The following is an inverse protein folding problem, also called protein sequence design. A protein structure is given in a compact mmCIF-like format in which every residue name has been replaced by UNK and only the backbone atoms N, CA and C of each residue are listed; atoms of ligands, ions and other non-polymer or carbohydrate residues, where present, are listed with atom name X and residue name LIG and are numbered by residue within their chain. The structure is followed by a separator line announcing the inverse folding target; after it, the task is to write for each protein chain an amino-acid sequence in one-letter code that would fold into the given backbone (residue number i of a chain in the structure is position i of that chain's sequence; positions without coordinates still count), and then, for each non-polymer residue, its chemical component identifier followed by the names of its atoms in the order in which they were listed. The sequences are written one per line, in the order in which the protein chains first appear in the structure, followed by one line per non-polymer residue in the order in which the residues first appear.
data_IF_857414676169
#
_entry.id   IF_857414676169
#
_cell.length_a   1.000
_cell.length_b   1.000
_cell.length_c   1.000
_cell.angle_alpha   90.00
_cell.angle_beta   90.00
_cell.angle_gamma   90.00
#
_symmetry.space_group_name_H-M   'P 1'
#
loop_
_entity.id
_entity.type
_entity.pdbx_description
1 polymer ?
#
# COMPACT_ATOMS: atom_id res chain seq x y z
N UNK A 1 2.17 13.11 -14.06
CA UNK A 1 2.67 12.44 -12.74
C UNK A 1 3.05 10.96 -13.01
N UNK A 2 4.34 11.17 -12.50
CA UNK A 2 5.87 10.09 -12.96
C UNK A 2 5.03 8.82 -13.30
N UNK A 3 4.94 7.61 -13.87
CA UNK A 3 5.07 6.25 -14.02
C UNK A 3 5.51 5.83 -12.40
N UNK A 4 4.71 5.35 -11.83
CA UNK A 4 4.57 4.53 -10.52
C UNK A 4 3.87 4.33 -9.84
N UNK A 5 2.61 5.20 -9.45
CA UNK A 5 1.42 4.70 -8.80
C UNK A 5 0.51 4.96 -9.37
N UNK A 6 -0.56 4.18 -9.31
CA UNK A 6 -1.69 4.19 -9.98
C UNK A 6 -3.27 4.35 -8.98
N UNK A 7 -4.01 4.93 -9.36
CA UNK A 7 -4.76 5.71 -7.74
C UNK A 7 -5.88 5.34 -8.18
N UNK A 8 -6.81 4.66 -7.43
CA UNK A 8 -8.72 4.55 -7.68
C UNK A 8 -9.27 5.02 -6.26
N UNK A 9 -10.48 5.34 -6.67
CA UNK A 9 -11.76 5.72 -5.51
C UNK A 9 -11.99 4.72 -5.32
N UNK A 10 -12.61 4.16 -3.97
CA UNK A 10 -13.26 3.10 -3.65
C UNK A 10 -14.85 3.94 -3.08
N UNK A 11 -15.96 3.69 -3.87
CA UNK A 11 -17.02 4.61 -3.09
C UNK A 11 -17.57 3.77 -1.93
N UNK A 12 -17.54 4.51 -0.80
CA UNK A 12 -18.16 3.73 0.43
C UNK A 12 -16.84 3.54 1.32
N UNK A 13 -15.87 3.23 0.77
CA UNK A 13 -14.61 2.69 1.38
C UNK A 13 -13.37 3.55 1.46
N UNK A 14 -12.47 4.28 0.62
CA UNK A 14 -11.84 4.78 0.61
C UNK A 14 -10.74 5.30 -0.47
N UNK A 15 -9.86 5.20 -0.82
CA UNK A 15 -8.51 5.19 -2.06
C UNK A 15 -7.40 3.73 -2.24
N UNK A 16 -7.48 3.22 -3.15
CA UNK A 16 -6.67 2.29 -3.50
C UNK A 16 -4.88 3.19 -4.34
N UNK A 17 -4.46 2.66 -3.78
CA UNK A 17 -2.33 3.13 -4.15
C UNK A 17 -1.96 1.97 -4.52
N UNK A 18 -2.21 1.95 -5.93
CA UNK A 18 -1.49 0.59 -6.95
C UNK A 18 -0.34 1.25 -7.19
N UNK A 19 1.11 -0.09 -6.40
CA UNK A 19 2.27 0.76 -6.51
C UNK A 19 3.30 0.05 -7.90
N UNK A 20 4.08 0.56 -8.72
CA UNK A 20 4.81 -0.05 -10.17
C UNK A 20 5.96 -0.34 -9.49
N UNK A 21 6.52 -1.59 -9.14
CA UNK A 21 7.53 -1.66 -8.24
C UNK A 21 8.95 -1.67 -9.47
N UNK A 22 8.46 -1.80 -10.44
CA UNK A 22 9.64 -2.33 -11.69
C UNK A 22 10.56 -3.43 -11.64
N UNK A 23 9.77 -4.27 -12.63
CA UNK A 23 10.87 -5.55 -13.30
C UNK A 23 10.31 -6.95 -12.13
N UNK A 24 9.55 -6.73 -11.20
CA UNK A 24 9.15 -8.09 -10.59
C UNK A 24 7.46 -7.72 -10.77
N UNK A 25 6.75 -8.87 -10.92
CA UNK A 25 5.48 -9.08 -11.23
C UNK A 25 4.66 -8.95 -9.76
N UNK A 26 5.81 -8.72 -9.09
CA UNK A 26 5.39 -8.62 -7.58
C UNK A 26 4.56 -7.19 -7.16
N UNK A 27 3.37 -7.38 -6.79
CA UNK A 27 3.02 -5.60 -7.31
C UNK A 27 2.45 -5.50 -5.00
N UNK A 28 2.34 -4.10 -4.89
CA UNK A 28 2.03 -3.38 -3.63
C UNK A 28 0.73 -2.71 -4.14
N UNK A 29 -0.62 -3.10 -3.44
CA UNK A 29 -1.43 -2.32 -3.04
C UNK A 29 -1.85 -1.75 -1.78
N UNK A 30 -2.51 -0.34 -1.25
CA UNK A 30 -2.48 0.15 -0.37
C UNK A 30 -4.24 0.93 -0.58
N UNK A 31 -4.72 0.30 0.33
CA UNK A 31 -5.88 0.84 0.14
C UNK A 31 -5.97 1.83 1.85
N UNK A 32 -6.22 3.31 1.55
CA UNK A 32 -6.52 3.94 3.04
C UNK A 32 -8.26 4.41 2.65
N UNK A 33 -8.48 3.32 4.33
CA UNK A 33 -9.88 3.58 4.57
C UNK A 33 -10.62 4.95 4.77
N UNK A 34 -11.62 5.40 4.93
CA UNK A 34 -12.28 6.54 5.55
C UNK A 34 -12.04 7.16 6.84
N UNK A 35 -11.51 5.69 7.83
CA UNK A 35 -11.70 5.47 9.17
C UNK A 35 -10.40 5.88 9.49
N UNK A 36 -9.08 5.88 8.78
CA UNK A 36 -7.80 6.19 8.88
C UNK A 36 -7.31 4.62 9.32
N UNK A 37 -7.85 3.39 8.81
CA UNK A 37 -6.98 2.65 8.50
C UNK A 37 -6.24 2.07 7.30
N UNK A 38 -5.61 1.42 6.78
CA UNK A 38 -4.44 1.17 6.00
C UNK A 38 -4.55 -0.18 5.57
N UNK A 39 -4.90 -0.80 4.55
CA UNK A 39 -4.95 -2.40 3.94
C UNK A 39 -3.71 -2.34 3.23
N UNK A 40 -2.06 -2.93 3.51
CA UNK A 40 -1.35 -3.62 2.69
C UNK A 40 -1.58 -4.65 2.14
N UNK A 41 -2.21 -4.90 0.89
CA UNK A 41 -1.52 -6.18 0.00
C UNK A 41 -0.52 -6.59 -0.39
N UNK A 42 -0.21 -7.31 -0.19
CA UNK A 42 1.40 -7.99 -0.87
C UNK A 42 0.75 -9.35 -2.00
N UNK A 43 1.00 -8.38 -3.49
CA UNK A 43 1.48 -9.93 -4.53
C UNK A 43 2.54 -10.30 -4.65
N UNK A 44 2.56 -11.47 -5.36
CA UNK A 44 3.39 -11.98 -5.99
C UNK A 44 3.16 -12.46 -7.48
N UNK A 45 4.59 -12.47 -8.68
CA UNK A 45 3.85 -13.15 -9.52
C UNK A 45 3.57 -14.24 -10.20
N UNK A 46 3.38 -15.24 -8.64
CA UNK A 46 2.31 -16.27 -9.26
C UNK A 46 1.06 -16.28 -8.96
N UNK A 47 0.22 -15.47 -8.21
CA UNK A 47 -0.76 -15.09 -8.00
C UNK A 47 -1.69 -13.84 -8.09
N UNK A 48 -2.86 -13.68 -9.00
CA UNK A 48 -3.53 -12.34 -8.88
C UNK A 48 -4.02 -12.10 -7.85
N UNK A 49 -4.25 -12.74 -6.49
CA UNK A 49 -4.89 -13.19 -5.21
C UNK A 49 -3.12 -12.47 -4.39
N UNK A 50 -3.95 -11.79 -3.39
CA UNK A 50 -3.10 -11.02 -2.36
C UNK A 50 -2.10 -12.40 -1.65
N UNK A 51 -0.91 -12.72 -1.63
CA UNK A 51 -0.50 -13.20 -0.44
C UNK A 51 -0.34 -12.85 0.72
N UNK A 52 -0.80 -11.85 1.19
CA UNK A 52 -0.71 -11.12 2.06
C UNK A 52 -1.34 -9.91 2.03
N UNK A 53 -2.40 -9.73 3.32
CA UNK A 53 -2.70 -8.31 3.81
C UNK A 53 -2.78 -7.69 5.22
N UNK A 54 -2.22 -7.28 5.41
CA UNK A 54 -1.72 -6.39 6.71
C UNK A 54 -2.68 -5.15 6.74
N UNK A 55 -3.09 -4.98 8.01
CA UNK A 55 -4.44 -4.09 8.44
C UNK A 55 -3.27 -3.08 9.61
N UNK A 56 -3.32 -1.66 8.99
CA UNK A 56 -2.20 -0.85 10.04
C UNK A 56 -3.37 0.13 10.38
N UNK A 57 -3.50 0.46 11.48
CA UNK A 57 -3.80 1.70 12.35
C UNK A 57 -3.08 3.02 11.67
N UNK A 58 -4.30 4.45 11.45
CA UNK A 58 -3.11 5.62 10.88
C UNK A 58 -1.56 5.79 11.84
N UNK A 59 -1.83 5.06 12.75
CA UNK A 59 -0.07 5.48 13.95
C UNK A 59 0.69 4.47 13.45
N UNK A 60 0.23 3.00 13.30
CA UNK A 60 1.00 2.43 13.16
C UNK A 60 1.83 2.35 11.08
N UNK A 61 0.83 3.00 10.38
CA UNK A 61 1.10 3.47 9.17
C UNK A 61 2.19 4.50 8.97
N UNK A 62 2.06 5.65 10.01
CA UNK A 62 2.98 6.77 10.32
C UNK A 62 4.44 6.02 10.63
N UNK A 63 4.98 4.97 11.43
CA UNK A 63 6.01 4.53 11.99
C UNK A 63 6.91 3.63 10.42
N UNK A 64 5.55 2.79 10.44
CA UNK A 64 5.89 2.23 8.83
C UNK A 64 6.17 3.00 7.82
N UNK A 65 5.64 4.44 7.70
CA UNK A 65 6.09 4.80 6.37
C UNK A 65 7.63 5.92 6.88
N UNK A 66 7.53 6.07 7.96
CA UNK A 66 8.76 7.09 8.73
C UNK A 66 10.07 6.18 8.17
N UNK A 67 10.25 5.06 8.56
CA UNK A 67 11.21 3.90 8.69
C UNK A 67 11.48 3.68 6.30
N UNK A 68 10.26 3.17 6.17
CA UNK A 68 10.47 3.36 5.02
C UNK A 68 10.87 4.81 4.04
N UNK A 69 10.59 5.64 4.32
CA UNK A 69 11.02 7.21 4.05
C UNK A 69 12.31 7.37 4.61
N UNK A 70 13.36 6.90 5.40
CA UNK A 70 14.14 6.76 6.32
C UNK A 70 14.54 7.83 6.97
N UNK A 71 13.17 8.35 7.42
CA UNK A 71 13.40 9.56 8.49
C UNK A 71 13.16 9.25 10.27
N UNK A 72 13.13 7.72 10.01
CA UNK A 72 13.09 7.18 11.41
C UNK A 72 14.17 6.02 11.44
N UNK A 73 15.15 6.22 12.68
CA UNK A 73 16.79 5.66 12.83
C UNK A 73 16.58 5.41 14.42
N UNK A 74 16.64 4.42 14.34
CA UNK A 74 17.41 3.54 15.44
C UNK A 74 18.92 3.38 16.24
#
# INVERSE_FOLDING_TARGET
MGKGVRVQELPGIGKRYDFDLGGSSDRISLVVRRDGVRDLYVFTAKSDEPVAVIELTEEQSRKVGAVLAGTFFD
#
